data_IF_879824496183
#
_entry.id   IF_879824496183
#
_cell.length_a   1.000
_cell.length_b   1.000
_cell.length_c   1.000
_cell.angle_alpha   90.00
_cell.angle_beta   90.00
_cell.angle_gamma   90.00
#
_symmetry.space_group_name_H-M   'P 1'
#
loop_
_entity.id
_entity.type
_entity.pdbx_description
1 polymer ?
#
# COMPACT_ATOMS: atom_id res chain seq x y z
N UNK A 1 46.15 66.29 -17.05
CA UNK A 1 45.28 66.33 -15.93
C UNK A 1 44.28 65.42 -15.95
N UNK A 2 44.13 64.01 -15.15
CA UNK A 2 43.36 62.99 -15.54
C UNK A 2 41.79 62.98 -14.98
N UNK A 3 40.92 62.78 -16.32
CA UNK A 3 39.17 62.79 -16.04
C UNK A 3 39.39 61.54 -15.22
N UNK A 4 38.85 61.65 -13.76
CA UNK A 4 38.27 59.96 -13.61
C UNK A 4 36.80 59.81 -13.72
N UNK A 5 36.47 58.94 -13.88
CA UNK A 5 35.07 57.83 -13.93
C UNK A 5 35.04 57.19 -12.91
N UNK A 6 33.71 57.96 -11.96
CA UNK A 6 33.03 56.98 -10.76
C UNK A 6 32.21 55.71 -11.22
N UNK A 7 33.31 54.55 -11.28
CA UNK A 7 32.28 53.62 -11.16
C UNK A 7 30.94 52.97 -10.35
N UNK A 8 30.18 52.43 -10.59
CA UNK A 8 29.06 52.39 -9.61
C UNK A 8 29.32 51.01 -9.21
N UNK A 9 28.60 51.09 -8.03
CA UNK A 9 28.68 49.65 -7.03
C UNK A 9 27.99 48.67 -7.79
N UNK A 10 28.66 47.23 -7.52
CA UNK A 10 27.94 46.12 -7.61
C UNK A 10 26.79 45.48 -6.10
N UNK A 11 25.74 45.36 -6.23
CA UNK A 11 25.18 45.11 -5.07
C UNK A 11 25.64 43.34 -4.81
N UNK A 12 26.36 43.28 -2.81
CA UNK A 12 26.82 41.68 -3.20
C UNK A 12 25.09 41.12 -2.62
N UNK A 13 25.50 39.68 -3.30
CA UNK A 13 24.34 38.61 -3.53
C UNK A 13 24.48 38.19 -2.15
N UNK A 14 23.24 38.47 -1.13
CA UNK A 14 23.33 37.57 -0.27
C UNK A 14 23.08 35.77 -0.78
N UNK A 15 24.07 35.31 0.11
CA UNK A 15 23.83 33.78 -0.12
C UNK A 15 22.81 32.95 0.25
N UNK A 16 21.71 32.66 -0.50
CA UNK A 16 20.37 32.24 -0.35
C UNK A 16 20.38 30.83 0.87
N UNK A 17 19.54 30.68 1.69
CA UNK A 17 19.70 29.17 2.55
C UNK A 17 19.17 28.07 1.88
N UNK A 18 18.59 27.90 0.46
CA UNK A 18 17.90 26.93 -0.26
C UNK A 18 19.04 25.51 -0.20
N UNK A 19 20.42 25.36 -0.20
CA UNK A 19 21.76 24.34 0.61
C UNK A 19 21.58 23.78 0.83
N UNK A 20 20.75 23.99 2.79
CA UNK A 20 20.88 23.32 3.83
C UNK A 20 19.80 22.41 3.86
N UNK A 21 18.61 22.91 3.43
CA UNK A 21 17.18 22.27 3.62
C UNK A 21 17.47 20.83 2.47
N UNK A 22 17.84 21.22 1.45
CA UNK A 22 18.12 20.03 0.12
C UNK A 22 19.01 18.84 0.98
N UNK A 23 20.12 19.09 1.50
CA UNK A 23 20.86 17.91 1.66
C UNK A 23 20.41 17.36 3.35
N UNK A 24 19.73 17.86 3.92
CA UNK A 24 18.57 16.92 5.31
C UNK A 24 17.55 16.54 4.24
N UNK A 25 17.16 16.38 3.63
CA UNK A 25 15.98 15.88 2.78
C UNK A 25 16.46 14.81 1.91
N UNK A 26 17.58 14.75 1.72
CA UNK A 26 18.04 13.71 0.88
C UNK A 26 18.66 12.74 1.71
N UNK A 27 19.29 13.01 2.81
CA UNK A 27 19.23 12.50 4.32
C UNK A 27 17.89 11.52 4.79
N UNK A 28 17.39 12.13 4.89
CA UNK A 28 15.70 11.61 5.48
C UNK A 28 15.42 10.39 4.25
N UNK A 29 15.52 10.83 2.86
CA UNK A 29 14.73 10.00 2.37
C UNK A 29 16.09 8.49 1.64
N UNK A 30 16.85 8.62 2.09
CA UNK A 30 18.14 7.46 1.85
C UNK A 30 17.74 6.62 3.43
N UNK A 31 17.34 6.73 4.44
CA UNK A 31 17.00 6.82 6.03
C UNK A 31 15.82 5.87 5.70
N UNK A 32 14.71 6.02 4.76
CA UNK A 32 13.07 5.50 5.20
C UNK A 32 12.96 4.05 5.03
N UNK A 33 13.99 3.75 3.47
CA UNK A 33 14.02 2.58 2.68
C UNK A 33 15.03 1.21 3.82
N UNK A 34 15.95 2.03 4.07
CA UNK A 34 16.69 1.31 4.56
C UNK A 34 15.90 0.62 6.55
N UNK A 35 15.21 2.01 7.04
CA UNK A 35 14.63 1.46 7.76
C UNK A 35 13.60 0.27 7.78
N UNK A 36 12.49 0.70 6.94
CA UNK A 36 11.31 -0.72 6.77
C UNK A 36 12.09 -1.66 6.52
N UNK A 37 13.69 -1.83 5.72
CA UNK A 37 13.89 -3.43 5.56
C UNK A 37 14.42 -3.53 6.77
N UNK A 38 15.16 -2.99 7.73
CA UNK A 38 15.54 -3.48 8.97
C UNK A 38 15.22 -3.66 9.60
N UNK A 39 13.71 -3.32 10.16
CA UNK A 39 12.20 -3.01 10.87
C UNK A 39 11.34 -4.33 10.41
N UNK A 40 11.23 -5.15 9.09
CA UNK A 40 10.51 -5.94 8.41
C UNK A 40 11.21 -7.41 8.89
N UNK A 41 12.39 -7.22 9.80
CA UNK A 41 13.23 -8.18 9.71
C UNK A 41 12.76 -8.68 11.28
N UNK A 42 12.77 -7.75 12.30
CA UNK A 42 12.37 -7.57 13.40
C UNK A 42 11.14 -8.25 14.23
N UNK A 43 10.16 -8.01 13.21
CA UNK A 43 9.09 -8.20 13.63
C UNK A 43 8.70 -10.52 13.92
N UNK A 44 9.02 -10.77 15.06
CA UNK A 44 8.55 -12.29 15.02
C UNK A 44 7.63 -13.24 14.42
N UNK A 45 8.26 -14.30 13.77
CA UNK A 45 7.06 -14.67 13.06
C UNK A 45 5.89 -15.48 13.75
N UNK A 46 4.47 -14.99 13.90
CA UNK A 46 3.74 -15.55 14.35
C UNK A 46 3.66 -17.21 13.40
N UNK A 47 3.17 -17.75 14.71
CA UNK A 47 2.85 -19.25 14.20
C UNK A 47 1.46 -19.52 13.92
N UNK A 48 0.57 -18.95 13.35
CA UNK A 48 -0.62 -19.09 13.06
C UNK A 48 -0.78 -20.67 12.27
N UNK A 49 -1.83 -21.17 12.54
CA UNK A 49 -2.05 -22.67 12.32
C UNK A 49 -2.82 -21.84 10.57
N UNK A 50 -1.75 -22.46 10.07
CA UNK A 50 -2.00 -22.76 8.33
C UNK A 50 -2.75 -23.89 7.54
N UNK A 51 -2.37 -25.28 8.73
CA UNK A 51 -2.44 -26.65 8.44
C UNK A 51 -3.94 -26.93 9.37
N UNK A 52 -4.90 -27.29 8.64
CA UNK A 52 -6.25 -27.83 9.18
C UNK A 52 -7.42 -26.92 10.12
N UNK A 53 -7.63 -25.27 9.32
CA UNK A 53 -8.70 -25.11 9.84
C UNK A 53 -9.77 -25.07 9.41
N UNK A 54 -10.56 -26.16 9.04
CA UNK A 54 -11.70 -26.04 8.67
C UNK A 54 -12.72 -25.10 9.06
N UNK A 55 -12.84 -24.04 7.94
CA UNK A 55 -13.52 -22.72 8.17
C UNK A 55 -14.68 -23.01 7.95
N UNK A 56 -15.72 -22.98 8.68
CA UNK A 56 -17.52 -22.90 7.85
C UNK A 56 -17.50 -21.92 7.27
N UNK A 57 -18.20 -22.49 5.67
CA UNK A 57 -18.42 -21.75 5.05
C UNK A 57 -19.07 -20.34 5.94
N UNK A 58 -18.99 -18.85 6.05
CA UNK A 58 -19.55 -17.68 6.34
C UNK A 58 -20.52 -17.56 5.41
N UNK A 59 -21.79 -17.89 6.03
CA UNK A 59 -23.02 -17.26 5.44
C UNK A 59 -23.57 -15.87 4.59
N UNK A 60 -24.28 -15.86 3.79
CA UNK A 60 -24.41 -14.75 3.18
C UNK A 60 -25.11 -13.60 4.34
N UNK A 61 -25.69 -14.05 4.69
CA UNK A 61 -26.59 -13.17 6.22
C UNK A 61 -25.65 -12.92 7.04
N UNK A 62 -25.23 -13.55 7.54
CA UNK A 62 -23.18 -13.20 8.21
C UNK A 62 -22.78 -12.34 7.70
N UNK A 63 -22.39 -12.32 6.58
CA UNK A 63 -22.04 -11.44 5.84
C UNK A 63 -22.81 -9.57 5.43
N UNK A 64 -23.84 -9.73 5.25
CA UNK A 64 -24.56 -8.75 5.23
C UNK A 64 -24.65 -7.67 6.27
N UNK A 65 -24.42 -8.40 7.26
CA UNK A 65 -24.07 -7.54 9.07
C UNK A 65 -23.02 -7.60 9.17
N UNK A 66 -21.73 -7.58 8.34
CA UNK A 66 -20.63 -6.98 8.80
C UNK A 66 -20.47 -5.58 8.23
N UNK A 67 -19.66 -4.38 9.47
CA UNK A 67 -19.92 -3.27 8.86
C UNK A 67 -18.46 -3.04 9.01
N UNK A 68 -18.72 -1.71 8.39
CA UNK A 68 -16.83 -1.45 8.62
C UNK A 68 -16.33 -1.25 9.62
N UNK A 69 -17.09 -0.87 10.72
CA UNK A 69 -17.25 -0.29 12.11
C UNK A 69 -16.68 -1.69 12.88
N UNK A 70 -17.19 -2.68 12.83
CA UNK A 70 -16.89 -4.20 13.13
C UNK A 70 -15.55 -4.26 12.70
N UNK A 71 -15.09 -4.25 11.28
CA UNK A 71 -13.60 -4.87 10.75
C UNK A 71 -12.62 -3.68 11.78
N UNK A 72 -12.87 -2.03 11.55
CA UNK A 72 -12.17 -1.41 12.98
C UNK A 72 -11.84 -1.59 14.12
N UNK A 73 -12.55 -2.43 14.64
CA UNK A 73 -13.08 -2.99 16.09
C UNK A 73 -12.42 -3.98 16.45
N UNK A 74 -12.11 -5.30 14.99
CA UNK A 74 -11.96 -6.26 15.40
C UNK A 74 -10.34 -6.71 15.48
N UNK A 75 -9.81 -7.79 16.49
CA UNK A 75 -9.15 -8.17 16.59
C UNK A 75 -8.15 -8.89 15.28
N UNK A 76 -6.91 -8.71 15.37
CA UNK A 76 -6.25 -9.74 13.99
C UNK A 76 -6.60 -11.12 13.72
N UNK A 77 -7.09 -11.78 15.01
CA UNK A 77 -7.21 -13.14 14.28
C UNK A 77 -8.54 -13.28 13.76
N UNK A 78 -9.67 -12.22 14.59
CA UNK A 78 -10.96 -12.09 14.09
C UNK A 78 -11.02 -12.12 12.96
N UNK A 79 -10.33 -10.64 12.35
CA UNK A 79 -10.07 -10.36 10.46
C UNK A 79 -9.54 -11.62 9.59
N UNK A 80 -8.66 -12.24 10.40
CA UNK A 80 -7.57 -13.47 9.56
C UNK A 80 -8.71 -14.61 9.31
N UNK A 81 -9.70 -15.21 10.28
CA UNK A 81 -10.92 -16.19 10.31
C UNK A 81 -11.46 -15.51 9.53
N UNK A 82 -12.33 -14.39 9.53
CA UNK A 82 -13.03 -13.72 8.50
C UNK A 82 -12.52 -13.87 6.82
N UNK A 83 -11.42 -13.35 7.01
CA UNK A 83 -11.16 -13.31 5.60
C UNK A 83 -10.92 -14.54 5.19
N UNK A 84 -10.39 -15.72 5.76
CA UNK A 84 -10.37 -17.45 5.59
C UNK A 84 -11.64 -17.93 5.28
N UNK A 85 -13.31 -16.83 5.76
CA UNK A 85 -14.04 -17.62 5.25
C UNK A 85 -15.00 -16.74 4.07
N UNK A 86 -14.55 -16.25 3.64
CA UNK A 86 -15.18 -14.81 2.37
C UNK A 86 -14.46 -15.11 0.73
N UNK A 87 -15.12 -15.16 0.08
CA UNK A 87 -15.23 -15.78 -1.36
C UNK A 87 -14.13 -14.50 -2.22
N UNK A 88 -13.25 -14.66 -3.70
CA UNK A 88 -13.35 -13.41 -4.00
C UNK A 88 -13.85 -12.18 -4.04
N UNK A 89 -14.26 -11.17 -5.07
CA UNK A 89 -15.42 -10.38 -5.35
C UNK A 89 -15.97 -11.23 -6.42
N UNK A 90 -16.88 -11.03 -6.54
CA UNK A 90 -18.03 -11.33 -7.16
C UNK A 90 -18.21 -10.98 -8.66
N UNK A 91 -17.24 -9.71 -9.34
CA UNK A 91 -17.31 -8.61 -10.08
C UNK A 91 -15.93 -8.17 -10.29
N UNK A 92 -15.69 -7.88 -11.31
CA UNK A 92 -14.60 -7.16 -11.77
C UNK A 92 -14.68 -5.63 -10.62
N UNK A 93 -13.12 -5.35 -9.86
CA UNK A 93 -13.15 -4.44 -9.47
C UNK A 93 -12.77 -3.21 -10.59
N UNK A 94 -13.53 -2.15 -10.75
CA UNK A 94 -13.06 -0.69 -11.52
C UNK A 94 -13.27 -0.04 -10.48
N UNK A 95 -12.12 1.47 -10.86
CA UNK A 95 -12.32 1.96 -9.87
C UNK A 95 -11.45 2.27 -8.98
N UNK A 96 -11.71 3.14 -7.86
CA UNK A 96 -10.77 3.92 -6.56
C UNK A 96 -11.66 3.19 -5.32
N UNK A 97 -11.09 2.87 -4.63
CA UNK A 97 -11.36 2.25 -3.09
C UNK A 97 -10.55 2.76 -2.48
N UNK A 98 -11.71 3.23 -0.78
CA UNK A 98 -10.66 3.97 0.16
C UNK A 98 -9.85 2.80 1.15
N UNK A 99 -8.94 2.84 1.05
CA UNK A 99 -8.30 1.96 2.15
C UNK A 99 -8.06 2.19 3.47
N UNK A 100 -8.06 1.42 4.77
CA UNK A 100 -7.29 1.43 5.93
C UNK A 100 -6.77 0.32 6.32
N UNK A 101 -5.59 0.63 6.56
CA UNK A 101 -4.83 -0.82 7.83
C UNK A 101 -5.59 -0.94 9.22
N UNK A 102 -5.91 -2.05 8.95
CA UNK A 102 -6.72 -3.01 10.39
C UNK A 102 -5.78 -3.04 11.11
N UNK A 103 -5.88 -3.83 12.41
CA UNK A 103 -5.11 -4.63 13.65
C UNK A 103 -4.26 -5.60 13.14
N UNK A 104 -3.09 -5.23 13.09
CA UNK A 104 -2.08 -6.36 12.74
C UNK A 104 -2.03 -7.06 13.43
N UNK A 105 -2.09 -6.89 14.85
CA UNK A 105 -2.54 -7.81 15.81
C UNK A 105 -0.74 -7.83 17.25
N UNK A 106 -0.39 -5.99 16.88
CA UNK A 106 0.84 -6.23 17.95
C UNK A 106 0.79 -4.72 17.10
N UNK A 107 1.39 -4.31 18.81
CA UNK A 107 1.24 -2.46 18.70
C UNK A 107 2.29 -2.08 18.05
N UNK A 108 3.41 -2.83 18.01
CA UNK A 108 4.57 -2.63 16.82
C UNK A 108 3.85 -2.61 15.01
N UNK A 109 3.49 -3.54 15.41
CA UNK A 109 3.28 -4.01 13.84
C UNK A 109 2.23 -2.80 13.09
N UNK A 110 1.35 -2.28 14.21
CA UNK A 110 0.30 -1.22 13.65
C UNK A 110 0.67 -0.02 13.78
N UNK A 111 1.98 0.20 14.67
CA UNK A 111 2.35 1.60 14.63
C UNK A 111 3.50 1.91 13.46
N UNK A 112 4.28 0.36 12.91
CA UNK A 112 4.95 -0.20 11.42
C UNK A 112 4.11 0.14 10.70
N UNK A 113 2.97 -0.21 10.03
CA UNK A 113 2.01 -0.11 9.28
C UNK A 113 1.34 1.26 9.13
N UNK A 114 1.40 2.01 10.71
CA UNK A 114 1.24 3.37 10.08
C UNK A 114 1.98 4.33 9.41
N UNK A 115 3.15 4.26 10.58
CA UNK A 115 4.30 5.36 9.67
C UNK A 115 4.97 4.72 7.90
N UNK A 116 4.73 3.68 7.75
CA UNK A 116 4.92 3.55 6.45
C UNK A 116 4.14 4.13 5.49
N UNK A 117 3.01 4.29 5.80
CA UNK A 117 1.58 4.76 5.12
C UNK A 117 1.45 6.46 5.41
N UNK A 118 2.26 7.12 6.10
CA UNK A 118 1.97 8.31 6.58
C UNK A 118 2.38 9.55 5.45
N UNK A 119 1.72 10.64 5.54
CA UNK A 119 2.01 11.96 4.30
C UNK A 119 3.20 12.27 4.35
N UNK A 120 4.33 12.05 5.20
CA UNK A 120 5.84 12.39 5.28
C UNK A 120 6.81 12.08 3.73
N UNK A 121 6.20 10.32 3.19
CA UNK A 121 6.59 10.20 1.95
C UNK A 121 6.27 8.89 2.12
N UNK A 122 5.56 7.97 1.22
CA UNK A 122 4.92 8.76 -0.24
C UNK A 122 4.25 9.37 -0.14
N UNK A 123 3.24 10.19 0.88
CA UNK A 123 2.03 10.18 1.19
C UNK A 123 1.34 9.51 1.84
N UNK A 124 0.26 9.85 2.54
CA UNK A 124 -1.09 9.15 3.43
C UNK A 124 -1.59 8.13 2.18
N UNK A 125 -1.21 7.30 2.65
CA UNK A 125 -2.17 5.97 1.86
C UNK A 125 -3.52 5.79 2.01
N UNK A 126 -4.22 6.05 1.01
CA UNK A 126 -6.04 6.62 1.35
C UNK A 126 -6.51 5.83 0.58
N UNK A 127 -5.72 4.17 -0.29
CA UNK A 127 -6.80 3.74 -1.24
C UNK A 127 -6.18 3.11 -2.35
N UNK A 128 -6.57 2.18 -2.85
CA UNK A 128 -6.53 1.42 -4.39
C UNK A 128 -7.50 1.65 -5.35
N UNK A 129 -6.41 2.06 -6.96
CA UNK A 129 -7.34 1.83 -8.04
C UNK A 129 -7.18 1.00 -8.70
N UNK A 130 -7.88 0.61 -10.32
CA UNK A 130 -8.08 -1.07 -10.32
C UNK A 130 -9.13 -0.34 -11.99
N UNK A 131 -7.62 -0.86 -12.78
CA UNK A 131 -8.59 -1.10 -14.23
C UNK A 131 -8.65 -2.97 -14.34
N UNK A 132 -9.59 -2.89 -14.68
CA UNK A 132 -10.78 -3.82 -14.88
C UNK A 132 -9.94 -5.31 -14.75
N UNK A 133 -9.73 -6.39 -13.42
CA UNK A 133 -9.24 -7.20 -13.76
C UNK A 133 -10.69 -8.49 -13.70
N UNK A 134 -11.38 -9.49 -14.77
CA UNK A 134 -12.19 -10.29 -14.72
C UNK A 134 -11.97 -11.67 -14.54
N UNK A 135 -12.31 -12.21 -14.49
CA UNK A 135 -12.33 -14.03 -14.25
C UNK A 135 -11.09 -14.44 -15.66
N UNK A 136 -11.73 -13.72 -16.78
CA UNK A 136 -10.99 -14.18 -18.19
C UNK A 136 -9.54 -13.00 -18.40
N UNK A 137 -9.27 -11.83 -17.65
CA UNK A 137 -8.11 -10.95 -18.09
C UNK A 137 -7.80 -10.80 -16.68
N UNK A 138 -6.75 -10.70 -17.06
CA UNK A 138 -5.09 -10.28 -15.70
C UNK A 138 -5.65 -8.67 -16.00
N UNK A 139 -5.87 -7.95 -14.89
CA UNK A 139 -6.27 -6.24 -14.76
C UNK A 139 -4.63 -5.78 -14.64
N UNK A 140 -4.73 -4.49 -13.55
CA UNK A 140 -3.69 -3.96 -13.19
C UNK A 140 -4.26 -2.49 -12.07
N UNK A 141 -2.92 -1.96 -11.19
CA UNK A 141 -3.90 -0.84 -10.94
C UNK A 141 -2.97 -0.16 -10.23
N UNK A 142 -3.01 0.77 -9.26
CA UNK A 142 -1.89 1.59 -8.42
C UNK A 142 -2.83 1.57 -6.78
N UNK A 143 -1.57 1.83 -5.72
CA UNK A 143 -1.94 2.46 -4.46
C UNK A 143 -2.17 4.24 -5.07
N UNK A 144 -3.43 4.56 -4.15
CA UNK A 144 -3.78 5.85 -4.05
C UNK A 144 -3.21 6.46 -2.92
N UNK A 145 -2.31 7.67 -2.98
CA UNK A 145 -1.72 8.67 -1.89
C UNK A 145 -2.01 10.02 -1.90
N UNK A 146 -2.04 10.26 -0.65
CA UNK A 146 -2.65 11.89 -0.47
C UNK A 146 -1.77 12.55 -0.05
N UNK A 147 -1.26 13.61 -0.53
CA UNK A 147 -0.04 14.25 -0.49
C UNK A 147 -0.53 15.61 0.60
N UNK A 148 -0.30 16.57 1.38
CA UNK A 148 -0.40 17.59 1.76
C UNK A 148 -1.12 18.88 0.81
N UNK A 149 -2.98 19.00 1.19
CA UNK A 149 -3.24 20.10 0.66
C UNK A 149 -4.21 19.14 -0.16
N UNK A 150 -4.64 17.98 -0.24
CA UNK A 150 -5.94 17.27 -1.10
C UNK A 150 -5.26 16.40 -2.57
N UNK A 151 -4.05 16.52 -3.02
CA UNK A 151 -3.17 16.18 -3.98
C UNK A 151 -3.49 14.75 -3.48
N UNK A 152 -4.10 13.84 -4.62
CA UNK A 152 -4.06 12.53 -5.23
C UNK A 152 -2.58 12.18 -5.87
N UNK A 153 -2.38 10.98 -5.50
CA UNK A 153 -1.16 10.58 -6.18
C UNK A 153 -1.32 8.54 -6.04
N UNK A 154 -0.81 8.24 -7.94
CA UNK A 154 -1.10 7.26 -8.05
C UNK A 154 0.03 6.48 -8.14
N UNK A 155 0.32 5.61 -7.28
CA UNK A 155 1.65 4.93 -7.78
C UNK A 155 2.04 3.29 -7.13
N UNK A 156 2.94 2.90 -7.37
CA UNK A 156 3.19 1.79 -7.04
C UNK A 156 2.47 0.27 -7.84
N UNK A 157 2.64 0.50 -9.43
CA UNK A 157 1.58 -0.25 -9.99
C UNK A 157 1.73 -1.51 -9.35
N UNK A 158 0.40 -2.52 -9.70
CA UNK A 158 0.59 -3.84 -9.40
C UNK A 158 -0.71 -4.56 -10.21
N UNK A 159 -0.05 -5.81 -10.33
CA UNK A 159 -1.11 -6.31 -11.57
C UNK A 159 -1.94 -7.22 -10.63
N UNK A 160 -2.97 -7.15 -11.39
CA UNK A 160 -4.50 -8.30 -10.84
C UNK A 160 -4.63 -9.20 -11.32
N UNK A 161 -4.93 -10.68 -10.52
CA UNK A 161 -5.31 -11.65 -11.17
C UNK A 161 -6.41 -11.93 -10.20
N UNK A 162 -7.26 -13.00 -10.31
CA UNK A 162 -7.62 -14.07 -9.48
C UNK A 162 -7.07 -15.38 -9.40
N UNK A 163 -6.27 -15.81 -8.49
CA UNK A 163 -5.53 -17.02 -8.15
C UNK A 163 -5.62 -17.68 -6.76
N UNK A 164 -4.71 -18.97 -6.76
CA UNK A 164 -5.03 -19.34 -5.42
C UNK A 164 -4.74 -18.71 -4.20
N UNK A 165 -5.30 -18.62 -3.41
CA UNK A 165 -4.71 -18.32 -1.88
C UNK A 165 -3.61 -18.67 -0.92
N UNK A 166 -2.57 -18.17 -0.79
CA UNK A 166 -1.41 -18.98 0.37
C UNK A 166 -1.86 -19.14 1.15
N UNK A 167 -3.20 -19.51 2.01
CA UNK A 167 -3.35 -19.37 3.27
C UNK A 167 -4.79 -21.03 2.86
N UNK A 168 -5.10 -20.68 2.73
CA UNK A 168 -6.51 -21.65 2.27
C UNK A 168 -6.65 -22.57 0.91
N UNK A 169 -5.78 -22.10 -0.11
CA UNK A 169 -6.10 -22.64 -1.26
C UNK A 169 -7.26 -22.27 -2.29
N UNK A 170 -7.95 -21.69 -1.42
CA UNK A 170 -9.27 -20.95 -2.41
C UNK A 170 -8.97 -20.24 -2.77
N UNK A 171 -10.14 -20.01 -4.04
CA UNK A 171 -10.00 -18.20 -5.17
C UNK A 171 -9.96 -17.26 -4.46
N UNK A 172 -8.67 -16.10 -4.68
CA UNK A 172 -8.75 -14.88 -4.00
C UNK A 172 -8.03 -14.30 -5.45
N UNK A 173 -8.73 -12.79 -4.88
CA UNK A 173 -8.32 -11.68 -5.76
C UNK A 173 -6.95 -10.88 -5.16
N UNK A 174 -5.97 -11.27 -6.04
CA UNK A 174 -4.14 -10.81 -5.99
C UNK A 174 -4.14 -9.66 -6.23
N UNK A 175 -3.22 -8.78 -5.98
CA UNK A 175 -2.38 -8.04 -6.39
C UNK A 175 -0.97 -8.15 -6.34
N UNK A 176 -0.26 -8.26 -7.70
CA UNK A 176 0.79 -8.62 -7.63
C UNK A 176 2.11 -7.23 -7.71
N UNK A 177 2.99 -6.84 -7.11
CA UNK A 177 3.68 -5.95 -7.04
C UNK A 177 5.28 -6.50 -7.74
N UNK A 178 5.47 -7.66 -7.89
CA UNK A 178 6.69 -8.79 -8.38
C UNK A 178 6.96 -8.24 -9.69
N UNK A 179 7.80 -7.96 -10.16
CA UNK A 179 8.10 -7.79 -11.31
C UNK A 179 7.91 -6.03 -11.58
N UNK A 180 7.89 -5.47 -10.92
CA UNK A 180 7.91 -4.01 -10.95
C UNK A 180 9.38 -3.12 -10.27
N UNK A 181 9.62 -2.44 -10.80
CA UNK A 181 11.42 -1.74 -10.36
C UNK A 181 11.55 -0.99 -9.11
N UNK A 182 9.69 -0.68 -8.65
CA UNK A 182 9.63 0.20 -7.19
C UNK A 182 10.03 -0.76 -6.36
N UNK A 183 10.08 -0.26 -4.72
CA UNK A 183 10.01 -0.74 -3.76
C UNK A 183 9.00 -1.82 -3.25
N UNK A 184 8.03 -1.72 -3.83
CA UNK A 184 6.56 -2.99 -3.32
C UNK A 184 7.30 -3.83 -4.33
N UNK A 185 7.96 -3.99 -5.45
CA UNK A 185 8.16 -5.09 -6.15
C UNK A 185 9.32 -5.37 -5.94
N UNK A 186 10.40 -4.97 -5.36
CA UNK A 186 11.38 -4.93 -4.86
C UNK A 186 11.26 -6.16 -3.50
N UNK A 187 10.27 -5.96 -2.77
CA UNK A 187 10.03 -6.74 -1.34
C UNK A 187 8.96 -7.68 -1.95
N UNK A 188 8.64 -8.15 -2.95
CA UNK A 188 7.93 -9.01 -3.72
C UNK A 188 6.25 -8.41 -3.15
N UNK A 189 5.90 -7.69 -2.77
CA UNK A 189 4.76 -7.52 -1.73
C UNK A 189 3.94 -7.90 -2.76
N UNK A 190 2.40 -8.60 -1.76
CA UNK A 190 1.25 -9.54 -2.35
C UNK A 190 0.39 -9.43 -1.66
N UNK A 191 -0.87 -8.50 -1.74
CA UNK A 191 -2.22 -8.85 -1.26
C UNK A 191 -3.06 -9.44 -1.86
N UNK A 192 -3.54 -9.88 -0.93
CA UNK A 192 -4.70 -11.13 -1.29
C UNK A 192 -5.80 -10.00 -0.56
N UNK A 193 -7.43 -10.00 -1.75
CA UNK A 193 -8.63 -9.58 -1.04
C UNK A 193 -9.86 -10.20 -1.50
N UNK A 194 -10.65 -10.36 -0.04
CA UNK A 194 -11.62 -10.96 -0.49
C UNK A 194 -12.91 -9.97 -0.18
N UNK A 195 -14.23 -10.36 -0.88
CA UNK A 195 -15.34 -9.44 -0.90
C UNK A 195 -16.19 -9.77 0.63
N UNK A 196 -16.50 -8.79 1.15
CA UNK A 196 -17.46 -9.35 2.31
C UNK A 196 -18.72 -9.02 1.88
N UNK A 197 -18.76 -8.08 0.89
CA UNK A 197 -20.37 -7.87 0.42
C UNK A 197 -20.29 -6.70 -0.76
N UNK A 198 -20.82 -6.35 -1.71
CA UNK A 198 -20.59 -5.63 -2.83
C UNK A 198 -20.11 -4.43 -2.38
N UNK A 199 -18.83 -3.76 -2.64
CA UNK A 199 -17.92 -2.30 -2.36
C UNK A 199 -17.65 -2.73 -0.94
N UNK A 200 -17.19 -3.78 0.08
CA UNK A 200 -16.70 -3.69 1.47
C UNK A 200 -16.01 -4.95 0.83
N UNK A 201 -14.72 -4.43 1.06
CA UNK A 201 -13.34 -5.76 1.14
C UNK A 201 -12.78 -5.95 1.92
N UNK A 202 -11.89 -7.17 2.61
CA UNK A 202 -10.80 -7.42 3.31
C UNK A 202 -9.92 -7.84 2.54
N UNK A 203 -8.39 -7.17 3.02
CA UNK A 203 -7.29 -7.63 2.31
C UNK A 203 -6.18 -8.12 3.67
N UNK A 204 -5.49 -8.87 2.79
CA UNK A 204 -4.02 -9.18 3.50
C UNK A 204 -3.11 -9.15 3.28
N UNK A 205 -2.18 -7.63 3.35
CA UNK A 205 -0.61 -7.55 2.42
C UNK A 205 0.24 -8.43 3.19
N UNK A 206 1.18 -8.86 2.26
CA UNK A 206 2.25 -9.71 2.56
C UNK A 206 2.93 -9.03 2.06
N UNK A 207 4.82 -9.32 2.12
CA UNK A 207 5.69 -9.46 1.73
C UNK A 207 6.71 -10.24 1.99
N UNK A 208 7.78 -10.75 1.04
CA UNK A 208 8.97 -11.21 0.79
C UNK A 208 9.23 -12.24 0.30
N UNK A 209 9.93 -13.08 -0.01
CA UNK A 209 10.41 -14.13 -1.29
C UNK A 209 10.78 -15.55 -0.64
N UNK A 210 9.96 -15.63 0.78
CA UNK A 210 9.43 -16.73 0.71
C UNK A 210 7.99 -17.32 1.33
N UNK A 211 6.96 -18.58 1.30
CA UNK A 211 6.16 -18.78 1.47
C UNK A 211 5.78 -18.62 3.28
N UNK A 212 6.41 -19.17 3.35
CA UNK A 212 6.62 -19.00 4.94
C UNK A 212 6.68 -17.97 5.45
N UNK A 213 7.54 -16.56 5.38
CA UNK A 213 7.37 -15.62 5.39
C UNK A 213 6.29 -14.49 5.28
N UNK A 214 5.41 -14.98 4.16
CA UNK A 214 4.34 -14.38 3.72
C UNK A 214 3.14 -14.74 4.44
N UNK A 215 2.88 -16.06 5.12
CA UNK A 215 2.28 -16.37 5.80
C UNK A 215 2.24 -15.64 7.13
N UNK A 216 3.56 -15.62 7.91
CA UNK A 216 4.01 -15.47 9.23
C UNK A 216 3.54 -13.76 9.64
N UNK A 217 3.71 -12.90 8.74
CA UNK A 217 3.22 -11.63 9.27
C UNK A 217 2.75 -10.63 8.19
N UNK A 218 1.13 -11.24 7.81
CA UNK A 218 0.13 -10.41 7.26
C UNK A 218 -0.51 -8.83 8.07
N UNK A 219 -0.79 -8.37 7.07
CA UNK A 219 -1.13 -6.86 7.05
C UNK A 219 -2.90 -6.71 6.78
N UNK A 220 -3.57 -7.07 7.71
CA UNK A 220 -4.95 -6.63 7.05
C UNK A 220 -5.29 -5.51 6.83
N UNK A 221 -6.17 -4.98 5.52
CA UNK A 221 -6.19 -3.88 5.59
C UNK A 221 -8.11 -3.87 4.94
N UNK A 222 -8.70 -3.05 5.23
CA UNK A 222 -9.99 -2.97 4.64
C UNK A 222 -10.03 -2.30 2.97
N UNK A 223 -11.21 -2.43 2.40
CA UNK A 223 -11.04 -1.51 1.01
C UNK A 223 -12.94 -1.45 0.88
N UNK A 224 -13.21 0.08 0.82
CA UNK A 224 -14.36 0.45 0.36
C UNK A 224 -14.49 1.43 -1.07
N UNK A 225 -15.57 0.83 -1.64
CA UNK A 225 -15.57 1.69 -2.76
C UNK A 225 -16.47 0.42 -3.83
N UNK A 226 -16.74 1.16 -5.67
CA UNK A 226 -15.71 2.17 -5.57
C UNK A 226 -16.05 3.88 -5.27
N UNK A 227 -15.83 4.93 -4.97
CA UNK A 227 -15.92 6.10 -4.59
C UNK A 227 -15.66 6.96 -5.82
N UNK A 228 -14.86 6.54 -6.98
CA UNK A 228 -14.72 7.44 -8.39
C UNK A 228 -14.39 6.76 -9.26
N UNK A 229 -14.75 6.71 -10.51
CA UNK A 229 -14.11 6.13 -11.60
C UNK A 229 -12.61 6.03 -11.44
N UNK A 230 -12.07 4.88 -12.66
CA UNK A 230 -10.49 4.28 -12.31
C UNK A 230 -10.12 6.10 -13.43
N UNK A 231 -9.38 6.04 -13.22
CA UNK A 231 -8.71 7.72 -13.69
C UNK A 231 -7.49 6.68 -14.65
N UNK A 232 -7.58 7.01 -15.88
CA UNK A 232 -6.16 6.13 -16.94
C UNK A 232 -5.27 6.94 -16.44
N UNK A 233 -3.84 6.90 -16.01
CA UNK A 233 -2.66 7.98 -16.35
C UNK A 233 -2.73 8.45 -14.82
N UNK A 234 -2.09 7.78 -14.08
CA UNK A 234 -0.95 8.93 -13.85
C UNK A 234 0.00 8.49 -13.35
N UNK A 235 0.79 7.89 -14.96
CA UNK A 235 2.02 7.72 -14.62
C UNK A 235 2.92 8.89 -15.03
N UNK A 236 2.94 9.67 -13.81
CA UNK A 236 4.42 10.69 -13.54
C UNK A 236 5.45 9.81 -13.30
N UNK A 237 6.15 10.12 -14.91
CA UNK A 237 7.80 9.53 -14.25
C UNK A 237 8.76 9.80 -13.65
N UNK A 238 9.08 8.83 -13.28
CA UNK A 238 9.70 8.79 -11.52
C UNK A 238 10.19 9.79 -11.52
N UNK A 239 9.99 10.78 -10.04
CA UNK A 239 10.69 11.63 -9.43
C UNK A 239 12.16 11.41 -8.92
N UNK A 240 12.97 10.13 -9.29
CA UNK A 240 14.36 9.93 -9.78
C UNK A 240 14.55 10.20 -10.70
N UNK A 241 15.48 11.31 -10.32
CA UNK A 241 17.00 11.36 -11.21
C UNK A 241 17.50 10.21 -11.83
N UNK A 242 17.20 10.15 -13.31
CA UNK A 242 18.06 9.07 -14.15
C UNK A 242 19.34 9.37 -13.84
N UNK A 243 19.82 8.49 -12.94
CA UNK A 243 21.27 8.06 -12.80
C UNK A 243 22.18 8.51 -14.12
N UNK A 244 22.57 9.52 -14.56
CA UNK A 244 23.39 9.11 -15.68
C UNK A 244 25.01 9.03 -15.38
#
# INVERSE_FOLDING_TARGET
>A
MTISIRKTGHPTMKSSPSRALSTVAYGLVFLVPVFITVIIGLVPLKNFPTNDVSVPPFNLLQRANVTEYALRSASFPSLFYLFLSLPPPSGPLHGEYLAEILDAGSLAANVLGWIGFTPFFPGAWIGKSFVEATDEKDGWGYNVFRWFGARLDRRFKMHTCITTSVWDGRPSFQLQYAGETHLLGRLRMRDEVREIQPGLYLGMGTFGYSEAKRRGDPLPFLLRGPYQAPVPGAVRESFWPKAG
#
